data_IF_945308963733
#
_entry.id   IF_945308963733
#
_cell.length_a   1.000
_cell.length_b   1.000
_cell.length_c   1.000
_cell.angle_alpha   90.00
_cell.angle_beta   90.00
_cell.angle_gamma   90.00
#
_symmetry.space_group_name_H-M   'P 1'
#
loop_
_entity.id
_entity.type
_entity.pdbx_description
1 polymer ?
#
# COMPACT_ATOMS: atom_id res chain seq x y z
N UNK A 1 -17.74 27.96 0.97
CA UNK A 1 -17.10 26.56 1.11
C UNK A 1 -15.94 26.56 0.72
N UNK A 2 -15.39 25.70 1.63
CA UNK A 2 -14.41 24.70 1.55
C UNK A 2 -14.66 23.60 0.70
N UNK A 3 -14.07 23.98 -0.84
CA UNK A 3 -13.87 21.99 -1.43
C UNK A 3 -12.85 21.14 -0.24
N UNK A 4 -14.22 20.08 0.06
CA UNK A 4 -12.72 19.20 0.83
C UNK A 4 -12.00 18.92 0.16
N UNK A 5 -10.71 19.18 0.58
CA UNK A 5 -9.31 18.64 -0.02
C UNK A 5 -8.75 17.42 0.96
N UNK A 6 -7.61 16.66 -0.30
CA UNK A 6 -6.91 15.69 0.23
C UNK A 6 -6.36 16.01 1.72
N UNK A 7 -6.57 15.14 2.88
CA UNK A 7 -5.41 15.53 3.71
C UNK A 7 -4.06 15.51 3.31
N UNK A 8 -3.14 16.27 4.48
CA UNK A 8 -1.47 16.02 3.83
C UNK A 8 -0.82 14.54 4.03
N UNK A 9 -0.27 14.24 3.16
CA UNK A 9 0.31 12.97 2.59
C UNK A 9 0.64 12.14 3.90
N UNK A 10 1.21 12.96 4.57
CA UNK A 10 2.39 12.30 5.89
C UNK A 10 0.62 12.44 6.92
N UNK A 11 0.02 12.78 6.77
CA UNK A 11 -1.46 12.56 7.86
C UNK A 11 -2.56 11.05 6.99
N UNK A 12 -2.53 11.17 6.17
CA UNK A 12 -2.53 9.77 5.30
C UNK A 12 -1.94 8.68 5.65
N UNK A 13 -0.83 8.49 5.83
CA UNK A 13 0.73 7.43 5.69
C UNK A 13 0.17 7.36 7.26
N UNK A 14 0.19 8.66 8.60
CA UNK A 14 0.03 8.24 10.39
C UNK A 14 -1.27 7.37 10.25
N UNK A 15 -2.48 7.94 9.65
CA UNK A 15 -3.48 7.19 9.84
C UNK A 15 -3.63 5.52 9.69
N UNK A 16 -2.86 5.28 8.71
CA UNK A 16 -2.85 3.95 7.67
C UNK A 16 -1.60 3.29 7.73
N UNK A 17 -0.74 3.44 8.20
CA UNK A 17 0.75 2.67 8.14
C UNK A 17 0.04 1.59 8.74
N UNK A 18 -0.22 1.58 9.75
CA UNK A 18 -0.67 -0.13 10.74
C UNK A 18 -1.34 -0.86 10.50
N UNK A 19 -2.66 -0.27 9.84
CA UNK A 19 -3.51 -1.07 8.87
C UNK A 19 -2.76 -1.90 7.85
N UNK A 20 -2.06 -0.71 6.91
CA UNK A 20 -1.84 -2.02 5.24
C UNK A 20 -0.19 -2.70 6.06
N UNK A 21 0.62 -1.70 7.24
CA UNK A 21 1.74 -3.13 7.66
C UNK A 21 0.98 -4.28 8.33
N UNK A 22 -0.14 -4.38 8.81
CA UNK A 22 -0.53 -5.82 9.62
C UNK A 22 -1.31 -6.35 7.97
N UNK A 23 -1.83 -5.87 7.15
CA UNK A 23 -2.41 -6.21 5.51
C UNK A 23 -1.36 -7.15 5.42
N UNK A 24 -0.16 -6.66 5.25
CA UNK A 24 1.03 -7.06 4.38
C UNK A 24 1.83 -7.78 5.00
N UNK A 25 1.97 -8.10 6.40
CA UNK A 25 2.51 -9.20 7.16
C UNK A 25 1.61 -10.45 6.99
N UNK A 26 0.29 -10.39 6.94
CA UNK A 26 -0.29 -11.68 6.97
C UNK A 26 -0.81 -11.85 6.18
N UNK A 27 -0.62 -11.66 4.53
CA UNK A 27 -0.25 -11.71 3.16
C UNK A 27 0.83 -12.04 2.49
N UNK A 28 2.01 -11.53 2.67
CA UNK A 28 3.41 -12.12 2.41
C UNK A 28 4.21 -12.48 3.49
N UNK A 29 3.69 -12.34 4.68
CA UNK A 29 4.65 -12.37 5.76
C UNK A 29 5.61 -11.49 5.62
N UNK A 30 6.67 -11.73 6.90
CA UNK A 30 7.21 -10.83 7.81
C UNK A 30 8.58 -10.49 6.89
N UNK A 31 9.06 -11.38 5.80
CA UNK A 31 10.26 -11.26 5.24
C UNK A 31 9.91 -10.08 4.21
N UNK A 32 8.81 -10.17 3.26
CA UNK A 32 8.74 -9.20 2.49
C UNK A 32 7.69 -8.40 2.62
N UNK A 33 6.98 -8.24 4.27
CA UNK A 33 6.61 -7.10 4.30
C UNK A 33 6.55 -5.69 4.55
N UNK A 34 7.85 -5.85 4.80
CA UNK A 34 8.43 -3.81 4.57
C UNK A 34 8.83 -3.63 3.40
N UNK A 35 9.32 -4.36 2.47
CA UNK A 35 9.50 -3.94 0.65
C UNK A 35 7.87 -3.92 0.21
N UNK A 36 6.90 -4.61 0.23
CA UNK A 36 5.73 -4.31 -0.03
C UNK A 36 5.16 -3.49 0.64
N UNK A 37 5.44 -2.73 1.94
CA UNK A 37 4.73 -1.51 2.37
C UNK A 37 5.89 -0.73 1.79
N UNK A 38 6.88 -0.24 1.45
CA UNK A 38 7.35 0.98 0.58
C UNK A 38 6.49 0.89 -0.50
N UNK A 39 6.79 -0.08 -0.85
CA UNK A 39 6.32 0.05 -2.96
C UNK A 39 4.83 0.53 -2.27
N UNK A 40 3.89 0.15 -1.69
CA UNK A 40 2.39 0.60 -1.52
C UNK A 40 2.64 1.62 -1.07
N UNK A 41 3.26 2.73 -0.31
CA UNK A 41 3.17 3.63 -0.23
C UNK A 41 3.69 4.71 -1.26
N UNK A 42 5.25 4.59 -1.81
CA UNK A 42 5.56 5.26 -2.76
C UNK A 42 4.59 5.04 -4.05
N UNK A 43 3.45 4.21 -3.90
CA UNK A 43 2.83 4.00 -5.11
C UNK A 43 1.64 4.88 -4.52
N UNK A 44 1.52 4.76 -3.86
CA UNK A 44 0.10 5.83 -2.96
C UNK A 44 0.36 7.04 -3.04
N UNK A 45 1.90 7.60 -3.22
CA UNK A 45 2.30 9.16 -3.03
C UNK A 45 2.41 9.69 -4.44
N UNK A 46 2.46 8.62 -5.37
CA UNK A 46 2.71 9.15 -6.64
C UNK A 46 1.03 9.25 -7.26
N UNK A 47 0.45 8.51 -6.46
CA UNK A 47 -1.32 9.03 -7.33
C UNK A 47 -2.13 9.86 -6.61
N UNK A 48 -1.51 10.21 -4.74
CA UNK A 48 -2.85 10.96 -4.37
C UNK A 48 -3.18 12.19 -4.57
N UNK A 49 -2.30 12.52 -5.03
CA UNK A 49 -3.15 14.29 -6.19
C UNK A 49 -4.20 13.97 -6.73
N UNK A 50 -4.25 13.09 -7.48
CA UNK A 50 -5.60 12.32 -8.21
C UNK A 50 -6.61 11.79 -7.94
N UNK A 51 -7.10 11.41 -6.68
CA UNK A 51 -7.69 11.42 -5.42
C UNK A 51 -9.04 12.08 -5.68
N UNK A 52 -9.99 12.02 -5.68
CA UNK A 52 -10.94 12.84 -5.13
C UNK A 52 -11.23 12.86 -4.34
N UNK A 53 -11.36 13.84 -3.45
CA UNK A 53 -11.32 14.23 -1.57
C UNK A 53 -12.53 13.11 -0.84
N UNK A 54 -13.72 12.94 -1.37
CA UNK A 54 -14.46 12.31 -1.43
C UNK A 54 -13.93 10.79 -0.91
N UNK A 55 -13.08 10.08 -1.53
CA UNK A 55 -12.53 8.82 -1.96
C UNK A 55 -12.34 8.43 -0.61
N UNK A 56 -12.89 6.92 -0.24
CA UNK A 56 -12.38 6.25 0.61
C UNK A 56 -10.92 5.77 0.96
N UNK A 57 -9.98 6.09 1.80
CA UNK A 57 -8.89 6.31 1.15
C UNK A 57 -8.18 5.05 1.91
N UNK A 58 -8.60 4.76 3.23
CA UNK A 58 -8.74 3.52 3.49
C UNK A 58 -9.13 1.94 2.83
N UNK A 59 -9.80 1.96 1.98
CA UNK A 59 -10.06 0.87 1.09
C UNK A 59 -9.17 1.05 -0.40
N UNK A 60 -8.91 2.42 -0.47
CA UNK A 60 -7.76 3.01 -1.65
C UNK A 60 -6.54 2.23 -1.39
N UNK A 61 -5.97 2.30 0.27
CA UNK A 61 -4.38 2.41 -0.22
C UNK A 61 -4.35 0.56 0.28
N UNK A 62 -5.61 0.03 1.14
CA UNK A 62 -5.74 -1.70 0.54
C UNK A 62 -5.49 -2.13 -0.65
N UNK A 63 -6.05 -1.58 -1.68
CA UNK A 63 -6.52 -1.96 -3.07
C UNK A 63 -5.38 -1.83 -3.55
N UNK A 64 -4.21 -0.69 -3.21
CA UNK A 64 -2.65 -0.91 -3.74
C UNK A 64 -1.85 -1.86 -3.15
N UNK A 65 -1.84 -2.12 -1.71
CA UNK A 65 -1.75 -2.96 -1.27
C UNK A 65 -1.64 -4.35 -1.31
N UNK A 66 -3.09 -4.91 -1.93
CA UNK A 66 -3.38 -6.09 -2.17
C UNK A 66 -2.99 -6.14 -3.41
N UNK A 67 -2.96 -5.47 -4.49
CA UNK A 67 -1.58 -6.06 -6.23
C UNK A 67 -0.63 -5.69 -5.33
N UNK A 68 0.64 -5.30 -4.47
CA UNK A 68 1.83 -5.49 -4.04
C UNK A 68 2.14 -6.71 -3.46
N UNK A 69 0.94 -7.29 -2.48
CA UNK A 69 0.58 -8.46 -2.11
C UNK A 69 1.02 -9.82 -3.13
N UNK A 70 0.06 -9.63 -4.01
CA UNK A 70 0.10 -10.26 -5.62
C UNK A 70 1.23 -10.65 -6.07
N UNK A 71 1.52 -9.21 -6.55
CA UNK A 71 3.17 -9.39 -7.27
C UNK A 71 4.27 -9.86 -6.55
N UNK A 72 4.14 -9.91 -5.17
CA UNK A 72 5.59 -10.31 -4.33
C UNK A 72 5.16 -11.92 -4.48
N UNK A 73 3.72 -12.46 -4.56
CA UNK A 73 3.28 -13.54 -4.59
C UNK A 73 3.97 -14.38 -6.03
N UNK A 74 4.09 -13.53 -7.21
CA UNK A 74 4.03 -13.72 -8.28
C UNK A 74 5.57 -13.89 -8.68
N UNK A 75 6.32 -12.94 -8.20
CA UNK A 75 7.72 -12.95 -7.60
C UNK A 75 8.02 -14.04 -7.22
N UNK A 76 8.17 -14.55 -5.53
CA UNK A 76 8.38 -15.35 -5.30
C UNK A 76 8.46 -17.02 -6.02
N UNK A 77 7.14 -17.02 -6.62
CA UNK A 77 6.98 -18.36 -8.02
C UNK A 77 8.22 -18.67 -8.79
N UNK A 78 8.75 -17.59 -9.05
CA UNK A 78 9.26 -17.14 -10.35
C UNK A 78 11.21 -17.42 -9.57
N UNK A 79 11.20 -17.53 -8.40
CA UNK A 79 12.86 -17.56 -7.81
C UNK A 79 13.53 -18.64 -7.77
N UNK A 80 14.77 -18.76 -8.97
CA UNK A 80 15.10 -19.87 -9.23
C UNK A 80 15.50 -20.66 -8.06
N UNK A 81 15.61 -22.05 -8.01
CA UNK A 81 15.87 -22.50 -7.26
C UNK A 81 17.92 -23.62 -7.57
N UNK A 82 18.38 -22.77 -6.14
CA UNK A 82 19.31 -22.99 -6.36
C UNK A 82 19.97 -24.29 -6.24
N UNK A 83 20.56 -24.89 -7.59
CA UNK A 83 21.24 -26.21 -7.46
C UNK A 83 22.12 -26.41 -7.33
#
# INVERSE_FOLDING_TARGET
>A
MCVPDLPPFQRFLDAHRDDVLRFLVAAVGRHDADDAFQETFLSALRAYDRLRPDSNLRAWVLTIAHRKALDAHRARRRRPVPV
#
